data_IF_492591292755
#
_entry.id   IF_492591292755
#
_cell.length_a   1.000
_cell.length_b   1.000
_cell.length_c   1.000
_cell.angle_alpha   90.00
_cell.angle_beta   90.00
_cell.angle_gamma   90.00
#
_symmetry.space_group_name_H-M   'P 1'
#
loop_
_entity.id
_entity.type
_entity.pdbx_description
1 polymer ?
#
# COMPACT_ATOMS: atom_id res chain seq x y z
N UNK A 1 8.40 -13.10 -8.93
CA UNK A 1 8.17 -11.74 -9.22
C UNK A 1 6.56 -11.20 -10.40
N UNK A 2 6.22 -11.03 -10.64
CA UNK A 2 4.83 -11.07 -11.04
C UNK A 2 4.28 -9.27 -11.65
N UNK A 3 3.96 -9.21 -12.54
CA UNK A 3 3.59 -8.00 -13.37
C UNK A 3 2.09 -7.99 -13.95
N UNK A 4 1.65 -7.40 -12.44
CA UNK A 4 -0.02 -7.17 -12.95
C UNK A 4 -0.16 -6.11 -13.96
N UNK A 5 -0.42 -6.39 -14.81
CA UNK A 5 -0.67 -5.32 -16.26
C UNK A 5 -2.49 -4.81 -16.27
N UNK A 6 -2.74 -4.07 -15.78
CA UNK A 6 -4.00 -3.77 -15.24
C UNK A 6 -4.31 -2.24 -15.87
N UNK A 7 -3.10 -1.46 -16.24
CA UNK A 7 -3.62 -0.38 -17.08
C UNK A 7 -2.48 0.73 -18.11
N UNK A 8 -1.21 -0.74 -18.45
CA UNK A 8 -0.37 -0.54 -19.21
C UNK A 8 1.02 0.52 -18.37
N UNK A 9 0.69 1.09 -17.37
CA UNK A 9 1.47 1.93 -16.62
C UNK A 9 2.87 1.41 -15.99
N UNK A 10 2.98 -0.07 -15.46
CA UNK A 10 4.18 -0.52 -15.57
C UNK A 10 4.96 -1.30 -16.81
N UNK A 11 4.19 -1.89 -17.58
CA UNK A 11 5.07 -1.99 -18.71
C UNK A 11 5.22 -1.17 -20.22
N UNK A 12 4.42 -0.22 -19.61
CA UNK A 12 5.71 0.92 -20.16
C UNK A 12 7.09 1.43 -20.05
N UNK A 13 7.53 1.09 -18.83
CA UNK A 13 8.66 2.02 -17.68
C UNK A 13 9.81 0.81 -18.34
N UNK A 14 10.46 1.11 -18.59
CA UNK A 14 12.01 0.66 -19.08
C UNK A 14 12.27 -0.31 -17.91
N UNK A 15 12.81 -0.48 -16.77
CA UNK A 15 13.02 -1.32 -16.07
C UNK A 15 11.83 -2.49 -15.60
N UNK A 16 11.01 -2.36 -15.54
CA UNK A 16 10.17 -3.78 -15.75
C UNK A 16 9.94 -3.90 -16.95
N UNK A 17 9.61 -3.50 -18.16
CA UNK A 17 9.83 -4.05 -19.64
C UNK A 17 10.82 -4.42 -19.87
N UNK A 18 12.06 -4.53 -19.20
CA UNK A 18 13.73 -5.42 -19.23
C UNK A 18 13.67 -6.51 -18.62
N UNK A 19 12.71 -6.65 -17.40
CA UNK A 19 12.57 -7.71 -16.63
C UNK A 19 11.73 -8.47 -17.45
N UNK A 20 10.50 -7.94 -17.73
CA UNK A 20 9.80 -8.91 -18.71
C UNK A 20 10.52 -9.78 -20.08
N UNK A 21 11.31 -8.81 -21.15
CA UNK A 21 12.12 -9.01 -21.92
C UNK A 21 13.09 -10.82 -21.95
N UNK A 22 13.54 -10.40 -20.48
CA UNK A 22 15.02 -11.47 -20.08
C UNK A 22 14.31 -12.36 -18.98
N UNK A 23 12.66 -12.76 -19.15
CA UNK A 23 12.20 -13.84 -18.62
C UNK A 23 12.15 -13.88 -16.78
N UNK A 24 12.88 -12.63 -16.28
CA UNK A 24 12.74 -12.30 -14.90
C UNK A 24 11.49 -12.44 -14.06
N UNK A 25 10.65 -11.80 -15.36
CA UNK A 25 9.28 -11.45 -14.00
C UNK A 25 8.22 -12.10 -14.94
N UNK A 26 7.19 -12.13 -14.55
CA UNK A 26 6.32 -12.84 -15.33
C UNK A 26 5.20 -11.97 -15.40
N UNK A 27 4.52 -11.86 -16.93
CA UNK A 27 3.27 -10.68 -16.85
C UNK A 27 2.24 -11.37 -16.82
N UNK A 28 1.04 -10.94 -16.17
CA UNK A 28 0.15 -11.37 -15.55
C UNK A 28 -0.82 -10.33 -16.09
N UNK A 29 -1.74 -10.85 -17.60
CA UNK A 29 -2.25 -9.76 -18.19
C UNK A 29 -3.76 -9.69 -17.68
N UNK A 30 -4.36 -8.03 -17.74
CA UNK A 30 -5.67 -8.10 -16.54
C UNK A 30 -6.26 -7.16 -17.43
N UNK A 31 -5.61 -6.50 -18.23
CA UNK A 31 -6.10 -4.88 -19.01
C UNK A 31 -7.63 -5.21 -19.10
N UNK A 32 -8.47 -6.25 -19.11
CA UNK A 32 -9.73 -6.59 -19.58
C UNK A 32 -10.28 -6.01 -18.32
N UNK A 33 -9.56 -6.38 -17.18
CA UNK A 33 -10.06 -6.17 -15.68
C UNK A 33 -10.12 -5.01 -14.61
N UNK A 34 -8.81 -4.38 -15.62
CA UNK A 34 -8.21 -3.19 -15.06
C UNK A 34 -9.60 -1.79 -14.69
N UNK A 35 -10.33 -1.32 -15.86
CA UNK A 35 -11.03 -0.42 -15.87
C UNK A 35 -12.39 -0.59 -14.87
N UNK A 36 -12.60 -1.80 -14.48
CA UNK A 36 -13.47 -2.71 -13.68
C UNK A 36 -13.25 -2.50 -12.21
N UNK A 37 -11.77 -2.59 -11.91
CA UNK A 37 -11.09 -3.07 -10.85
C UNK A 37 -10.73 -1.33 -9.86
N UNK A 38 -10.49 -0.70 -10.62
CA UNK A 38 -9.83 1.04 -10.14
C UNK A 38 -11.13 1.67 -9.25
N UNK A 39 -10.54 2.03 -8.18
CA UNK A 39 -11.20 2.67 -6.96
C UNK A 39 -12.17 1.73 -5.92
N UNK A 40 -12.94 0.93 -6.93
CA UNK A 40 -13.73 0.13 -6.25
C UNK A 40 -14.13 -1.16 -7.45
N UNK A 41 -14.47 -2.16 -6.97
CA UNK A 41 -15.04 -3.50 -8.06
C UNK A 41 -16.44 -4.27 -7.48
N UNK A 42 -17.06 -4.64 -8.32
CA UNK A 42 -17.57 -5.60 -7.33
C UNK A 42 -17.63 -7.29 -6.65
N UNK A 43 -18.00 -7.81 -5.94
CA UNK A 43 -17.74 -9.08 -5.57
C UNK A 43 -17.43 -10.35 -6.33
N UNK A 44 -18.32 -10.03 -7.55
CA UNK A 44 -18.37 -10.77 -8.78
C UNK A 44 -16.74 -10.53 -9.50
N UNK A 45 -16.21 -9.46 -10.31
CA UNK A 45 -14.79 -8.90 -10.65
C UNK A 45 -14.30 -8.96 -9.70
N UNK A 46 -13.95 -8.75 -8.68
CA UNK A 46 -12.93 -9.19 -7.45
C UNK A 46 -12.53 -11.37 -7.32
N UNK A 47 -13.85 -11.80 -7.51
CA UNK A 47 -13.75 -13.45 -7.75
C UNK A 47 -12.70 -13.85 -9.19
N UNK A 48 -12.82 -13.20 -10.26
CA UNK A 48 -12.77 -13.30 -11.60
C UNK A 48 -10.98 -12.88 -10.94
N UNK A 49 -10.49 -11.89 -10.71
CA UNK A 49 -9.36 -11.64 -10.75
C UNK A 49 -8.70 -12.67 -9.94
N UNK A 50 -9.31 -12.72 -8.58
CA UNK A 50 -8.57 -13.82 -7.71
C UNK A 50 -8.30 -15.18 -8.16
N UNK A 51 -9.58 -15.87 -9.14
CA UNK A 51 -8.81 -16.72 -10.12
C UNK A 51 -8.02 -16.63 -10.88
N UNK A 52 -8.03 -15.97 -11.73
CA UNK A 52 -7.14 -15.56 -12.98
C UNK A 52 -5.79 -15.46 -11.74
N UNK A 53 -5.39 -14.33 -11.00
CA UNK A 53 -4.01 -14.32 -10.13
C UNK A 53 -3.63 -15.60 -9.27
N UNK A 54 -4.23 -17.29 -9.23
CA UNK A 54 -4.68 -17.88 -8.80
C UNK A 54 -3.75 -18.84 -10.10
N UNK A 55 -4.60 -18.88 -10.94
CA UNK A 55 -4.06 -19.75 -12.23
C UNK A 55 -2.71 -18.96 -13.05
N UNK A 56 -2.46 -17.75 -12.59
CA UNK A 56 -1.03 -17.01 -13.26
C UNK A 56 0.15 -17.37 -12.48
N UNK A 57 -0.19 -17.27 -10.96
CA UNK A 57 0.79 -17.07 -10.03
C UNK A 57 1.80 -18.49 -9.72
N UNK A 58 2.27 -18.85 -10.14
CA UNK A 58 3.59 -20.21 -9.64
C UNK A 58 3.55 -19.80 -8.26
N UNK A 59 3.68 -21.21 -7.47
CA UNK A 59 4.60 -20.93 -6.04
C UNK A 59 5.52 -21.64 -6.56
N UNK A 60 6.42 -20.32 -6.15
CA UNK A 60 8.13 -20.02 -6.31
C UNK A 60 8.96 -20.52 -4.26
N UNK A 61 7.81 -21.98 -4.16
CA UNK A 61 9.09 -22.66 -3.28
C UNK A 61 9.22 -21.78 -1.88
N UNK A 62 10.02 -21.25 -1.37
CA UNK A 62 10.44 -20.86 0.02
C UNK A 62 10.58 -19.01 -0.22
N UNK A 63 10.57 -18.66 -1.44
CA UNK A 63 10.99 -16.88 -1.98
C UNK A 63 9.65 -16.31 -2.10
N UNK A 64 9.75 -15.04 -1.36
CA UNK A 64 8.56 -13.94 -1.32
C UNK A 64 7.84 -13.37 -3.21
N UNK A 65 6.71 -14.00 -2.95
CA UNK A 65 5.70 -13.29 -3.63
C UNK A 65 5.74 -11.61 -4.09
N UNK A 66 6.34 -11.41 -5.07
CA UNK A 66 6.34 -9.91 -5.26
C UNK A 66 5.29 -9.73 -6.23
N UNK A 67 4.45 -9.07 -6.15
CA UNK A 67 3.65 -8.57 -7.48
C UNK A 67 3.98 -6.70 -7.91
N UNK A 68 4.07 -6.36 -8.62
CA UNK A 68 4.09 -4.87 -9.03
C UNK A 68 2.71 -4.67 -9.50
N UNK A 69 1.58 -4.09 -8.59
CA UNK A 69 0.34 -3.42 -9.84
C UNK A 69 0.26 -2.14 -9.82
N UNK A 70 -0.62 -1.58 -10.68
CA UNK A 70 -0.15 -0.39 -11.67
C UNK A 70 -0.51 0.80 -10.84
N UNK A 71 -1.86 1.13 -10.69
CA UNK A 71 -2.23 2.90 -9.81
C UNK A 71 -2.54 1.98 -9.03
N UNK A 72 -1.99 3.52 -7.49
CA UNK A 72 -2.90 2.95 -6.34
C UNK A 72 -4.30 3.09 -6.20
N UNK A 73 -5.01 3.14 -6.80
CA UNK A 73 -6.33 2.57 -7.39
C UNK A 73 -7.23 1.35 -6.84
N UNK A 74 -5.83 0.24 -7.33
CA UNK A 74 -5.86 -0.88 -6.87
C UNK A 74 -4.94 -1.65 -6.12
N UNK A 75 -4.71 -0.62 -5.10
CA UNK A 75 -4.36 -1.21 -3.53
C UNK A 75 -5.33 -2.26 -2.78
N UNK A 76 -6.47 -2.35 -3.08
CA UNK A 76 -8.11 -2.91 -2.76
C UNK A 76 -7.27 -4.41 -2.94
N UNK A 77 -7.07 -4.34 -4.34
CA UNK A 77 -6.52 -6.00 -4.48
C UNK A 77 -5.66 -6.77 -3.10
N UNK A 78 -4.95 -5.98 -2.56
CA UNK A 78 -3.95 -6.75 -1.31
C UNK A 78 -4.67 -7.92 -1.06
N UNK A 79 -5.95 -8.02 0.03
CA UNK A 79 -6.12 -8.72 0.44
C UNK A 79 -6.58 -10.06 -0.56
N UNK A 80 -6.53 -9.84 -1.86
CA UNK A 80 -6.10 -11.34 -2.90
C UNK A 80 -5.15 -11.89 -2.42
N UNK A 81 -4.30 -11.18 -2.52
CA UNK A 81 -2.75 -11.92 -2.21
C UNK A 81 -2.42 -12.25 -1.15
N UNK A 82 -3.38 -11.40 0.09
CA UNK A 82 -3.47 -12.13 1.74
C UNK A 82 -4.08 -13.58 1.49
N UNK A 83 -4.89 -13.43 0.81
CA UNK A 83 -6.09 -15.04 1.15
C UNK A 83 -5.74 -16.17 0.63
N UNK A 84 -3.81 -16.10 0.28
CA UNK A 84 -3.57 -17.66 -0.29
C UNK A 84 -2.49 -17.79 1.30
N UNK A 85 -2.53 -17.08 2.14
CA UNK A 85 -1.48 -17.24 3.14
C UNK A 85 -1.88 -18.70 3.93
N UNK A 86 -0.61 -19.30 4.15
CA UNK A 86 -0.72 -20.71 4.67
C UNK A 86 -0.17 -20.30 6.27
N UNK A 87 0.02 -19.32 7.40
CA UNK A 87 0.48 -19.01 8.10
C UNK A 87 0.46 -17.66 8.84
N UNK A 88 0.26 -17.07 9.89
CA UNK A 88 0.23 -15.38 10.48
C UNK A 88 1.00 -14.55 10.14
N UNK A 89 0.62 -13.65 9.73
CA UNK A 89 1.11 -12.40 9.48
C UNK A 89 1.38 -11.14 10.29
N UNK A 90 2.37 -10.49 10.13
CA UNK A 90 2.06 -8.87 10.15
C UNK A 90 2.12 -8.46 8.77
N UNK A 91 1.34 -7.48 8.58
CA UNK A 91 1.07 -6.34 7.31
C UNK A 91 1.50 -5.27 7.44
N UNK A 92 3.08 -4.78 6.88
CA UNK A 92 3.82 -3.75 7.07
C UNK A 92 2.92 -2.85 6.06
N UNK A 93 2.59 -1.77 5.64
CA UNK A 93 1.65 -1.10 4.94
C UNK A 93 2.76 0.46 5.19
N UNK A 94 2.94 0.84 3.72
CA UNK A 94 3.57 1.84 3.22
C UNK A 94 2.32 2.89 2.57
N UNK A 95 2.17 3.83 2.70
CA UNK A 95 0.86 4.09 2.14
C UNK A 95 0.97 5.95 2.80
N UNK A 96 0.42 7.16 2.27
CA UNK A 96 0.09 8.16 2.00
C UNK A 96 -0.98 8.06 3.40
N UNK A 97 -1.94 7.22 2.73
CA UNK A 97 -3.50 6.95 2.90
C UNK A 97 -3.45 6.15 4.36
N UNK A 98 -4.85 6.18 4.93
CA UNK A 98 -4.83 4.89 6.12
C UNK A 98 -5.66 3.59 5.89
N UNK A 99 -6.33 3.76 4.91
CA UNK A 99 -7.38 3.12 3.73
C UNK A 99 -8.03 2.51 4.98
N UNK A 100 -8.59 3.13 5.69
CA UNK A 100 -9.45 2.79 6.95
C UNK A 100 -10.60 3.13 7.58
N UNK A 101 -11.53 3.45 5.94
CA UNK A 101 -12.83 3.76 6.03
C UNK A 101 -13.57 2.47 6.18
N UNK A 102 -14.56 2.86 7.33
CA UNK A 102 -15.84 1.57 7.32
C UNK A 102 -16.53 1.75 6.61
N UNK A 103 -17.31 2.65 6.12
CA UNK A 103 -18.81 2.60 5.06
C UNK A 103 -18.49 2.51 4.14
N UNK A 104 -17.50 3.03 3.47
CA UNK A 104 -17.03 2.47 1.76
C UNK A 104 -17.09 0.88 1.53
N UNK A 105 -17.98 0.75 -0.29
CA UNK A 105 -18.00 -0.57 -1.05
C UNK A 105 -16.86 -1.29 -0.03
N UNK A 106 -17.50 -3.06 -0.33
CA UNK A 106 -16.83 -3.91 0.31
C UNK A 106 -15.11 -3.86 -0.12
N UNK A 107 -14.82 -3.59 -1.79
CA UNK A 107 -13.70 -3.74 -2.25
C UNK A 107 -13.61 -2.41 -2.89
N UNK A 108 -12.51 -1.56 -2.02
CA UNK A 108 -12.74 -0.07 -2.30
C UNK A 108 -11.26 0.22 -1.53
N UNK A 109 -10.49 1.24 -2.53
CA UNK A 109 -9.15 1.52 -1.93
C UNK A 109 -8.95 2.84 -0.76
N UNK A 110 -9.84 3.20 -0.44
CA UNK A 110 -10.19 3.63 0.77
C UNK A 110 -10.51 2.75 2.24
N UNK A 111 -10.45 1.69 2.09
CA UNK A 111 -11.67 0.54 3.23
C UNK A 111 -11.12 -0.76 2.91
N UNK A 112 -10.00 -0.83 2.57
CA UNK A 112 -9.19 -2.11 2.36
C UNK A 112 -8.16 -3.12 3.47
N UNK A 113 -8.11 -2.09 3.94
CA UNK A 113 -7.04 -2.49 5.28
C UNK A 113 -8.60 -3.30 6.31
N UNK A 114 -9.44 -2.93 6.42
CA UNK A 114 -10.75 -3.80 7.03
C UNK A 114 -11.05 -4.94 6.87
N UNK A 115 -10.54 -5.40 5.16
CA UNK A 115 -10.61 -6.47 4.61
C UNK A 115 -9.55 -7.06 4.84
N UNK A 116 -8.57 -6.61 5.10
CA UNK A 116 -7.22 -7.41 5.47
C UNK A 116 -7.16 -7.93 7.12
N UNK A 117 -7.84 -7.05 7.94
CA UNK A 117 -8.09 -7.08 9.34
C UNK A 117 -9.51 -8.44 9.66
N UNK A 118 -9.67 -8.56 8.45
CA UNK A 118 -11.02 -9.54 8.53
C UNK A 118 -10.52 -10.80 8.23
N UNK A 119 -9.30 -10.97 7.75
CA UNK A 119 -8.46 -12.58 7.50
C UNK A 119 -7.92 -12.79 8.44
N UNK A 120 -7.91 -14.34 8.68
CA UNK A 120 -7.81 -15.13 9.83
C UNK A 120 -6.45 -15.00 10.46
N UNK A 121 -5.58 -14.74 9.16
CA UNK A 121 -4.28 -15.25 9.37
C UNK A 121 -3.41 -14.06 9.56
N UNK A 122 -4.01 -12.63 9.52
CA UNK A 122 -3.85 -11.12 9.39
C UNK A 122 -3.85 -10.98 10.91
N UNK A 123 -2.65 -10.62 11.37
CA UNK A 123 -2.62 -10.78 13.06
C UNK A 123 -2.59 -9.00 13.82
N UNK A 124 -2.08 -8.46 12.83
CA UNK A 124 -2.08 -6.81 12.85
C UNK A 124 -1.48 -6.30 11.07
N UNK A 125 -2.06 -5.00 11.86
CA UNK A 125 -1.81 -4.08 9.90
C UNK A 125 -1.10 -2.81 10.81
N UNK A 126 0.34 -2.65 10.44
CA UNK A 126 1.18 -1.55 10.72
C UNK A 126 1.20 -0.38 9.49
N UNK A 127 0.48 0.08 9.29
CA UNK A 127 0.25 1.76 8.44
C UNK A 127 1.78 2.42 8.90
N UNK A 128 2.38 3.11 7.75
CA UNK A 128 3.64 3.82 8.18
C UNK A 128 4.04 4.65 7.12
N UNK A 129 3.62 6.09 7.62
CA UNK A 129 3.92 6.96 6.50
C UNK A 129 2.75 7.92 6.28
N UNK A 130 1.69 7.60 6.32
CA UNK A 130 0.45 8.40 6.58
C UNK A 130 0.91 10.58 6.60
N UNK A 131 0.53 11.13 5.53
CA UNK A 131 0.27 12.77 5.85
C UNK A 131 -1.08 13.34 5.22
N UNK A 132 -1.74 12.41 4.78
CA UNK A 132 -2.87 12.62 3.96
C UNK A 132 -4.09 13.29 5.55
N UNK A 133 -4.85 14.32 4.64
CA UNK A 133 -6.12 14.56 5.26
C UNK A 133 -7.12 13.80 5.83
N UNK A 134 -6.94 12.66 5.54
CA UNK A 134 -7.50 11.87 6.12
C UNK A 134 -7.68 11.45 8.05
N UNK A 135 -6.68 11.73 8.06
CA UNK A 135 -5.99 11.72 9.37
C UNK A 135 -6.72 13.15 10.40
N UNK A 136 -7.15 14.08 9.74
CA UNK A 136 -7.48 15.41 10.20
C UNK A 136 -8.42 15.16 11.17
N UNK A 137 -9.95 14.32 10.69
CA UNK A 137 -10.83 14.06 11.28
C UNK A 137 -11.11 12.77 11.29
N UNK A 138 -10.71 11.97 11.86
CA UNK A 138 -10.61 10.50 11.69
C UNK A 138 -12.02 10.28 11.72
N UNK A 139 -12.94 10.80 12.94
CA UNK A 139 -14.26 10.36 13.03
C UNK A 139 -15.32 10.03 11.54
N UNK A 140 -15.04 11.36 11.22
CA UNK A 140 -15.95 11.77 9.73
C UNK A 140 -15.35 11.16 8.74
N UNK A 141 -14.09 10.87 8.71
CA UNK A 141 -13.53 10.05 7.77
C UNK A 141 -13.41 8.17 7.94
N UNK A 142 -14.61 7.78 9.31
CA UNK A 142 -14.69 6.43 9.23
C UNK A 142 -13.93 5.75 10.11
N UNK A 143 -12.85 6.30 10.34
CA UNK A 143 -11.76 5.49 10.94
C UNK A 143 -12.58 4.22 12.05
N UNK A 144 -11.19 3.32 11.76
CA UNK A 144 -11.52 1.83 12.53
C UNK A 144 -10.92 2.28 14.17
N UNK A 145 -11.63 2.93 14.77
CA UNK A 145 -10.80 2.94 16.63
C UNK A 145 -11.25 1.80 17.00
N UNK A 146 -12.13 1.15 16.47
CA UNK A 146 -12.01 -0.56 17.57
C UNK A 146 -10.13 -0.92 17.24
N UNK A 147 -10.22 -0.85 16.19
CA UNK A 147 -8.95 -1.83 16.03
C UNK A 147 -7.54 -1.10 16.20
N UNK A 148 -7.61 0.36 16.11
CA UNK A 148 -6.62 1.08 16.84
C UNK A 148 -6.75 0.76 18.17
N UNK A 149 -7.32 1.07 18.87
CA UNK A 149 -7.69 0.49 20.56
C UNK A 149 -7.61 -0.75 20.96
N UNK A 150 -7.80 -2.06 20.14
CA UNK A 150 -7.19 -3.10 20.18
C UNK A 150 -6.06 -3.71 19.80
N UNK A 151 -4.75 -2.21 19.09
CA UNK A 151 -3.60 -2.53 18.64
C UNK A 151 -3.60 -3.34 17.45
N UNK A 152 -4.76 -3.85 17.03
CA UNK A 152 -4.65 -4.45 15.66
C UNK A 152 -4.69 -3.65 14.58
N UNK A 153 -4.97 -2.45 14.37
CA UNK A 153 -4.05 -1.47 13.74
C UNK A 153 -3.70 -0.88 14.76
N UNK A 154 -1.81 -0.02 13.78
CA UNK A 154 -1.56 0.78 14.60
C UNK A 154 -1.06 1.42 13.45
N UNK A 155 -0.93 3.29 13.38
CA UNK A 155 -0.73 3.71 12.97
C UNK A 155 0.46 5.00 12.93
N UNK A 156 1.52 5.23 12.30
CA UNK A 156 2.82 6.41 12.51
C UNK A 156 2.71 7.09 11.11
N UNK A 157 2.42 8.38 11.58
CA UNK A 157 2.14 9.34 10.48
C UNK A 157 4.15 9.51 10.25
N UNK A 158 3.69 9.53 8.45
CA UNK A 158 5.58 10.41 9.03
C UNK A 158 4.94 11.63 9.16
N UNK A 159 4.57 12.44 8.92
CA UNK A 159 4.19 13.98 9.79
C UNK A 159 2.61 14.10 9.52
N UNK A 160 2.48 14.51 10.18
CA UNK A 160 0.40 14.80 10.79
C UNK A 160 0.11 15.78 12.20
N UNK A 161 -0.08 16.73 11.44
CA UNK A 161 -0.51 17.42 13.16
C UNK A 161 -1.56 16.76 14.26
N UNK A 162 -2.32 16.94 15.23
CA UNK A 162 -2.87 16.39 15.90
C UNK A 162 -4.10 16.15 15.27
N UNK A 163 -4.71 15.48 15.31
CA UNK A 163 -6.13 14.68 14.95
C UNK A 163 -7.36 15.31 15.65
N UNK A 164 -8.29 15.86 15.82
CA UNK A 164 -9.30 15.87 16.42
C UNK A 164 -10.42 14.85 16.61
N UNK A 165 -10.40 14.65 17.76
CA UNK A 165 -11.33 13.30 18.16
C UNK A 165 -12.81 14.20 19.00
N UNK A 166 -13.49 13.08 18.92
CA UNK A 166 -15.04 13.38 20.14
C UNK A 166 -15.45 11.87 21.19
N UNK A 167 -15.12 12.07 22.41
CA UNK A 167 -15.04 10.90 22.82
C UNK A 167 -13.39 10.39 23.11
N UNK A 168 -13.48 8.74 23.87
CA UNK A 168 -12.24 8.33 24.45
C UNK A 168 -12.09 7.45 23.38
N UNK A 169 -11.09 7.51 22.74
CA UNK A 169 -10.15 6.80 21.39
C UNK A 169 -9.17 6.17 22.66
N UNK A 170 -8.46 6.63 23.46
CA UNK A 170 -7.71 6.10 24.44
C UNK A 170 -6.39 6.28 23.53
N UNK A 171 -5.27 5.59 24.47
CA UNK A 171 -3.66 5.57 23.82
C UNK A 171 -3.51 4.52 22.75
N UNK A 172 -2.46 4.85 22.36
CA UNK A 172 -1.96 3.42 21.18
C UNK A 172 -0.46 3.16 20.65
N UNK A 173 -0.16 2.43 20.42
CA UNK A 173 1.41 2.19 19.90
C UNK A 173 2.07 3.43 19.15
N UNK A 174 1.13 4.57 18.32
CA UNK A 174 1.35 5.14 17.37
C UNK A 174 0.93 6.40 17.79
N UNK A 175 -0.04 6.85 18.62
CA UNK A 175 -0.09 7.84 19.57
C UNK A 175 -0.85 8.01 20.65
N UNK A 176 -1.25 9.05 21.32
CA UNK A 176 -1.67 9.54 22.71
C UNK A 176 -2.89 10.36 22.60
N UNK A 177 -3.96 10.34 23.30
CA UNK A 177 -5.18 10.83 23.29
C UNK A 177 -4.76 12.16 24.48
N UNK A 178 -4.71 13.34 24.12
CA UNK A 178 -5.00 14.79 25.32
C UNK A 178 -5.82 15.18 24.75
N UNK A 179 -7.10 15.34 25.64
CA UNK A 179 -8.37 15.86 25.79
C UNK A 179 -9.71 15.29 24.26
N UNK A 180 -9.46 16.41 23.59
CA UNK A 180 -10.05 15.95 22.54
C UNK A 180 -9.10 15.90 21.05
N UNK A 181 -7.64 15.21 21.24
CA UNK A 181 -6.60 15.26 20.02
C UNK A 181 -6.10 14.36 20.41
N UNK A 182 -5.50 13.34 19.52
CA UNK A 182 -4.84 12.32 19.10
C UNK A 182 -3.41 12.98 18.42
N UNK A 183 -2.55 12.88 19.29
CA UNK A 183 -1.10 13.17 19.27
C UNK A 183 -0.64 11.89 18.77
N UNK A 184 -0.16 12.14 17.43
CA UNK A 184 0.85 11.29 16.56
C UNK A 184 1.98 11.04 17.17
N UNK A 185 2.55 9.71 16.88
CA UNK A 185 4.45 9.21 16.54
C UNK A 185 4.23 9.73 15.50
N UNK A 186 4.93 10.84 14.87
CA UNK A 186 5.66 11.52 13.50
C UNK A 186 6.84 10.86 13.77
N UNK A 187 7.22 10.18 12.07
CA UNK A 187 8.23 8.68 12.23
C UNK A 187 9.45 10.30 11.63
N UNK A 188 8.97 11.19 11.28
CA UNK A 188 9.91 11.87 10.56
C UNK A 188 10.55 12.82 11.88
N UNK A 189 9.99 12.56 13.19
CA UNK A 189 10.77 13.23 14.04
C UNK A 189 11.82 12.30 14.96
N UNK A 190 11.73 10.66 14.47
CA UNK A 190 12.21 10.04 15.39
C UNK A 190 13.60 9.31 14.64
N UNK A 191 14.51 8.89 15.04
CA UNK A 191 15.65 7.90 14.90
C UNK A 191 14.63 6.90 14.26
N UNK A 192 14.68 6.70 12.56
CA UNK A 192 14.27 5.90 11.93
C UNK A 192 15.35 4.75 12.16
N UNK A 193 16.44 4.04 11.86
CA UNK A 193 16.62 3.09 12.20
C UNK A 193 16.63 2.36 13.35
N UNK A 194 16.72 3.17 14.22
CA UNK A 194 16.18 2.87 15.90
C UNK A 194 14.32 2.11 15.65
N UNK A 195 13.89 3.21 15.19
CA UNK A 195 12.25 2.58 15.03
C UNK A 195 11.86 1.67 14.04
N UNK A 196 12.90 1.39 13.49
CA UNK A 196 12.47 0.20 12.61
C UNK A 196 13.49 -0.69 13.08
N UNK A 197 14.39 -0.97 13.60
CA UNK A 197 14.30 -2.19 14.71
C UNK A 197 13.45 -2.39 15.44
N UNK A 198 12.99 -2.02 16.24
CA UNK A 198 12.06 -1.42 17.22
C UNK A 198 11.10 -2.36 16.82
N UNK A 199 10.46 -1.54 16.13
CA UNK A 199 9.14 -1.97 15.27
C UNK A 199 9.21 -3.90 14.70
N UNK A 200 10.15 -3.96 14.23
CA UNK A 200 10.73 -5.54 13.85
C UNK A 200 10.39 -6.19 14.98
N UNK A 201 11.37 -5.59 16.20
CA UNK A 201 11.73 -6.50 17.88
C UNK A 201 10.05 -6.72 17.92
N UNK A 202 9.40 -6.22 17.79
CA UNK A 202 7.93 -5.97 18.64
C UNK A 202 7.03 -6.98 17.53
N UNK A 203 6.73 -6.71 16.28
CA UNK A 203 6.08 -7.81 15.78
C UNK A 203 5.66 -9.03 16.15
N UNK A 204 4.23 -9.39 16.46
CA UNK A 204 3.51 -10.54 17.01
C UNK A 204 3.34 -11.89 16.04
N UNK A 205 4.53 -12.01 14.60
CA UNK A 205 4.42 -12.98 14.18
C UNK A 205 5.78 -12.74 13.56
N UNK A 206 6.99 -13.80 13.00
CA UNK A 206 8.02 -13.99 12.38
C UNK A 206 7.97 -13.76 10.93
N UNK A 207 6.85 -14.05 10.30
CA UNK A 207 6.10 -13.56 8.90
C UNK A 207 5.89 -12.13 8.88
N UNK A 208 5.85 -12.00 7.93
CA UNK A 208 5.76 -10.33 7.35
C UNK A 208 4.96 -10.66 5.82
N UNK A 209 4.02 -9.82 5.33
CA UNK A 209 4.10 -9.42 4.49
C UNK A 209 3.77 -7.69 4.13
N UNK A 210 4.54 -7.27 3.03
CA UNK A 210 4.64 -5.75 2.91
C UNK A 210 3.82 -5.37 1.80
N UNK A 211 3.49 -3.93 2.20
CA UNK A 211 2.43 -3.59 0.92
C UNK A 211 2.84 -2.14 0.94
N UNK A 212 3.45 -1.45 -0.25
CA UNK A 212 3.54 -0.32 -0.68
C UNK A 212 2.83 0.08 -1.51
N UNK A 213 2.00 1.12 -1.51
CA UNK A 213 2.01 2.50 -1.80
C UNK A 213 3.00 4.08 -2.09
N UNK A 214 3.07 3.71 -3.42
CA UNK A 214 4.23 4.85 -3.91
C UNK A 214 3.77 6.58 -3.43
N UNK A 215 2.42 6.32 -3.05
CA UNK A 215 1.85 7.58 -2.97
C UNK A 215 2.41 7.81 -1.35
N UNK A 216 3.54 7.23 -0.34
CA UNK A 216 4.07 7.38 0.56
C UNK A 216 5.20 7.88 0.71
N UNK A 217 5.63 8.29 -0.38
CA UNK A 217 6.66 8.87 -1.06
C UNK A 217 6.89 10.59 -0.91
N UNK A 218 8.00 10.97 -1.13
CA UNK A 218 7.86 12.67 -1.54
C UNK A 218 7.82 12.68 -3.03
N UNK A 219 7.20 13.91 -3.36
CA UNK A 219 7.06 14.39 -4.91
C UNK A 219 8.23 14.42 -5.69
N UNK A 220 9.37 14.07 -5.00
CA UNK A 220 10.45 14.00 -5.89
C UNK A 220 10.89 12.73 -6.06
N UNK A 221 10.65 11.61 -5.17
CA UNK A 221 10.82 9.96 -5.69
C UNK A 221 9.35 9.77 -6.48
N UNK A 222 8.45 9.86 -6.33
CA UNK A 222 6.93 9.10 -7.03
C UNK A 222 6.35 10.67 -7.42
N UNK A 223 5.27 10.34 -8.69
CA UNK A 223 4.39 10.68 -8.82
C UNK A 223 3.07 9.54 -9.74
N UNK A 224 2.22 9.97 -8.43
CA UNK A 224 1.02 8.81 -8.28
C UNK A 224 -0.13 9.37 -8.89
N UNK A 225 -1.37 8.82 -8.52
CA UNK A 225 -2.55 9.01 -9.19
C UNK A 225 -3.16 9.88 -7.84
N UNK A 226 -2.93 9.59 -6.58
CA UNK A 226 -3.11 10.03 -5.75
C UNK A 226 -2.28 11.71 -5.00
N UNK A 227 -2.56 12.48 -3.94
CA UNK A 227 -1.69 12.96 -3.15
C UNK A 227 -0.57 12.60 -2.58
N UNK A 228 1.10 12.96 -2.35
CA UNK A 228 1.45 12.61 -2.43
C UNK A 228 2.33 13.13 -0.68
N UNK A 229 2.94 12.26 -0.29
CA UNK A 229 3.38 11.97 1.70
C UNK A 229 5.18 12.66 1.69
N UNK A 230 6.05 12.48 2.37
CA UNK A 230 6.78 13.01 2.86
C UNK A 230 7.75 12.16 2.74
N UNK A 231 8.04 10.82 2.74
CA UNK A 231 8.82 9.67 3.09
C UNK A 231 10.14 9.60 1.52
N UNK A 232 11.05 10.05 2.43
CA UNK A 232 11.72 9.64 1.38
C UNK A 232 12.46 8.19 0.78
N UNK A 233 12.54 7.81 -0.28
CA UNK A 233 12.90 6.71 -1.30
C UNK A 233 14.12 5.93 -0.30
N UNK A 234 15.11 6.49 0.39
CA UNK A 234 15.98 6.41 0.92
C UNK A 234 15.34 5.62 2.21
N UNK A 235 14.44 5.82 3.12
CA UNK A 235 13.71 5.78 4.31
C UNK A 235 12.94 4.15 3.46
N UNK A 236 12.38 4.35 2.68
CA UNK A 236 11.90 2.87 2.25
C UNK A 236 12.56 1.90 1.84
N UNK A 237 13.25 2.45 1.39
CA UNK A 237 14.54 1.44 0.70
C UNK A 237 15.20 0.73 1.98
N UNK A 238 15.48 1.62 3.27
CA UNK A 238 16.20 1.22 4.07
C UNK A 238 15.35 0.50 5.43
N UNK A 239 13.99 0.48 4.95
CA UNK A 239 13.29 -0.34 5.70
C UNK A 239 12.95 -1.22 5.42
N UNK A 240 12.56 -1.36 3.97
CA UNK A 240 12.26 -2.87 3.38
C UNK A 240 13.77 -3.54 3.54
N UNK A 241 15.11 -3.11 3.50
CA UNK A 241 16.28 -3.90 3.85
C UNK A 241 16.06 -4.71 5.53
N UNK A 242 15.82 -3.69 6.25
CA UNK A 242 15.98 -4.15 7.87
C UNK A 242 15.00 -5.36 7.91
N UNK A 243 13.68 -5.21 7.09
CA UNK A 243 12.39 -6.33 7.28
C UNK A 243 12.56 -7.34 6.67
N UNK A 244 13.42 -7.29 5.37
CA UNK A 244 13.84 -8.46 4.72
C UNK A 244 15.42 -9.35 5.28
N UNK A 245 15.85 -9.02 6.24
CA UNK A 245 16.96 -8.92 7.11
C UNK A 245 16.90 -9.95 7.95
N UNK A 246 15.28 -8.97 9.23
CA UNK A 246 14.67 -9.68 10.58
C UNK A 246 14.01 -10.36 10.62
N UNK A 247 13.28 -10.51 9.32
CA UNK A 247 11.76 -11.00 9.08
C UNK A 247 11.24 -11.99 7.82
N UNK A 248 10.68 -12.90 8.16
CA UNK A 248 10.22 -13.63 6.80
C UNK A 248 9.25 -13.25 5.77
N UNK A 249 9.92 -12.37 5.09
CA UNK A 249 9.33 -11.71 3.86
C UNK A 249 8.27 -13.00 2.95
N UNK A 250 6.91 -13.15 3.27
CA UNK A 250 6.44 -13.86 2.47
C UNK A 250 5.72 -13.00 1.37
N UNK A 251 5.51 -12.28 1.29
CA UNK A 251 5.21 -11.82 -0.39
C UNK A 251 5.23 -9.94 -0.30
N UNK A 252 5.11 -9.46 -0.74
CA UNK A 252 5.46 -7.73 -1.25
C UNK A 252 4.39 -7.29 -2.55
N UNK A 253 3.60 -6.63 -2.26
CA UNK A 253 2.87 -5.76 -3.30
C UNK A 253 3.46 -4.28 -3.01
N UNK A 254 3.49 -3.88 -4.81
CA UNK A 254 3.79 -2.62 -4.93
C UNK A 254 2.50 -1.84 -5.76
N UNK A 255 2.31 -0.53 -5.67
CA UNK A 255 1.10 0.06 -6.20
C UNK A 255 2.06 1.91 -6.39
N UNK A 256 0.79 2.58 -6.89
CA UNK A 256 1.44 3.97 -6.81
C UNK A 256 1.70 4.31 -7.88
N UNK A 257 1.61 3.94 -9.04
CA UNK A 257 2.01 4.37 -10.43
C UNK A 257 0.61 5.77 -11.02
N UNK A 258 1.10 6.59 -11.72
CA UNK A 258 0.21 7.22 -12.42
C UNK A 258 0.06 6.60 -13.28
N UNK A 259 -1.02 6.51 -14.04
CA UNK A 259 -1.59 6.11 -15.28
C UNK A 259 -3.05 6.47 -15.16
N UNK A 260 -3.15 7.12 -16.58
CA UNK A 260 -4.36 7.88 -17.22
C UNK A 260 -5.81 7.14 -16.70
N UNK A 261 -6.69 7.85 -16.00
CA UNK A 261 -7.88 7.35 -15.51
C UNK A 261 -8.81 6.56 -16.26
N UNK A 262 -9.46 5.33 -16.59
CA UNK A 262 -9.54 5.02 -17.72
C UNK A 262 -11.28 4.74 -16.97
N UNK A 263 -11.92 5.73 -16.16
CA UNK A 263 -13.13 5.62 -15.86
C UNK A 263 -14.48 5.21 -16.57
N UNK A 264 -14.88 4.10 -16.99
CA UNK A 264 -16.52 4.07 -17.85
C UNK A 264 -17.66 4.21 -16.99
N UNK A 265 -17.27 4.43 -15.76
CA UNK A 265 -18.50 4.30 -14.51
C UNK A 265 -18.54 6.33 -14.20
N UNK A 266 -19.73 6.81 -14.43
CA UNK A 266 -19.84 8.19 -14.22
C UNK A 266 -19.54 8.70 -12.48
N UNK A 267 -20.05 7.78 -11.62
CA UNK A 267 -19.74 7.63 -10.16
C UNK A 267 -17.93 7.31 -9.94
N UNK A 268 -17.33 6.48 -10.63
CA UNK A 268 -16.11 6.37 -10.32
C UNK A 268 -15.20 7.59 -10.95
N UNK A 269 -15.54 8.04 -11.85
CA UNK A 269 -15.48 9.75 -12.53
C UNK A 269 -15.50 10.92 -11.29
N UNK A 270 -16.68 10.83 -10.80
CA UNK A 270 -16.62 11.78 -9.80
C UNK A 270 -16.31 11.74 -8.55
N UNK A 271 -16.01 10.03 -8.41
CA UNK A 271 -15.38 10.07 -7.25
C UNK A 271 -13.82 10.98 -7.64
N UNK A 272 -12.78 10.01 -8.35
CA UNK A 272 -11.39 10.16 -9.04
C UNK A 272 -11.30 11.72 -9.10
N UNK A 273 -12.26 12.90 -9.45
CA UNK A 273 -12.68 13.76 -9.29
C UNK A 273 -12.41 14.45 -8.22
N UNK A 274 -12.96 14.30 -6.92
CA UNK A 274 -13.04 14.60 -5.93
C UNK A 274 -11.47 14.50 -5.38
N UNK A 275 -11.15 13.08 -5.02
CA UNK A 275 -10.16 13.10 -4.22
C UNK A 275 -8.63 12.69 -4.72
N UNK A 276 -8.34 12.73 -6.39
CA UNK A 276 -7.31 12.42 -6.84
C UNK A 276 -6.83 14.05 -7.28
N UNK A 277 -5.75 14.95 -7.35
CA UNK A 277 -5.33 16.28 -7.98
C UNK A 277 -5.70 15.25 -9.64
N UNK A 278 -5.68 17.24 -10.08
CA UNK A 278 -5.99 16.92 -11.79
C UNK A 278 -5.23 16.60 -12.33
N UNK A 279 -5.65 15.98 -13.60
CA UNK A 279 -4.94 15.00 -14.52
C UNK A 279 -3.62 15.81 -15.50
N UNK A 280 -3.93 17.36 -15.43
CA UNK A 280 -2.95 18.19 -15.91
C UNK A 280 -1.24 18.42 -15.13
N UNK A 281 -1.51 17.47 -14.03
CA UNK A 281 -0.05 17.75 -13.34
C UNK A 281 0.81 16.96 -14.03
N UNK A 282 0.70 16.31 -14.80
CA UNK A 282 2.19 15.05 -15.17
C UNK A 282 2.24 15.03 -16.10
N UNK A 283 4.17 14.81 -16.33
CA UNK A 283 5.05 15.28 -17.34
C UNK A 283 5.63 14.03 -17.42
N UNK A 284 5.92 13.65 -19.07
CA UNK A 284 7.16 12.20 -19.03
C UNK A 284 8.17 12.31 -17.96
N UNK A 285 8.50 13.53 -17.10
CA UNK A 285 9.62 13.58 -16.19
C UNK A 285 9.04 12.55 -15.18
N UNK A 286 7.84 12.81 -15.06
CA UNK A 286 7.00 11.84 -13.65
C UNK A 286 6.89 10.80 -13.96
N UNK A 287 6.99 10.30 -15.50
CA UNK A 287 6.55 8.77 -15.28
C UNK A 287 8.26 8.12 -15.19
N UNK A 288 9.13 9.25 -15.73
CA UNK A 288 10.93 8.41 -15.67
C UNK A 288 10.85 8.65 -14.05
N UNK A 289 10.56 9.20 -12.86
CA UNK A 289 10.70 9.18 -11.70
C UNK A 289 10.08 8.05 -11.21
N UNK A 290 9.01 7.96 -11.70
CA UNK A 290 8.03 6.56 -11.29
C UNK A 290 9.02 5.04 -11.82
N UNK A 291 9.85 5.63 -13.10
CA UNK A 291 10.86 4.44 -13.68
C UNK A 291 11.93 3.86 -12.46
N UNK A 292 12.40 4.97 -12.15
CA UNK A 292 13.61 5.53 -11.66
C UNK A 292 13.34 4.75 -10.08
N UNK A 293 12.09 5.09 -9.47
CA UNK A 293 11.95 3.84 -7.93
C UNK A 293 11.68 2.93 -7.84
N UNK A 294 11.18 2.59 -9.21
CA UNK A 294 10.94 1.19 -9.37
C UNK A 294 12.44 0.49 -9.61
N UNK A 295 13.29 0.73 -10.48
CA UNK A 295 14.38 0.42 -11.15
C UNK A 295 15.15 0.61 -9.10
N UNK A 296 15.21 1.35 -8.80
CA UNK A 296 15.80 0.98 -6.93
C UNK A 296 14.95 0.15 -6.28
N UNK A 297 14.18 -0.05 -6.43
CA UNK A 297 12.82 -1.16 -5.81
C UNK A 297 13.67 -2.67 -6.19
N UNK A 298 13.36 -2.60 -7.35
CA UNK A 298 14.04 -4.00 -8.37
C UNK A 298 15.22 -4.47 -7.82
N UNK A 299 16.11 -3.41 -7.77
CA UNK A 299 17.56 -3.68 -7.25
C UNK A 299 17.77 -3.96 -6.43
N UNK A 300 17.01 -3.56 -4.71
CA UNK A 300 16.77 -3.94 -3.50
C UNK A 300 16.38 -5.60 -3.70
N UNK A 301 15.38 -5.82 -4.51
CA UNK A 301 14.70 -7.11 -4.12
C UNK A 301 15.89 -8.07 -4.65
N UNK A 302 16.45 -8.04 -6.16
CA UNK A 302 17.32 -8.67 -6.34
C UNK A 302 18.63 -8.92 -5.36
N UNK A 303 18.86 -7.96 -4.85
CA UNK A 303 19.92 -8.32 -3.11
C UNK A 303 19.51 -8.81 -2.22
N UNK A 304 18.18 -8.19 -1.68
CA UNK A 304 17.64 -9.30 -0.23
C UNK A 304 16.89 -10.65 -0.96
N UNK A 305 16.53 -10.76 -1.78
CA UNK A 305 16.24 -12.15 -2.15
C UNK A 305 16.59 -13.30 -3.41
N UNK A 306 17.87 -13.35 -3.39
CA UNK A 306 18.74 -13.91 -4.38
C UNK A 306 18.19 -15.15 -4.71
#
# INVERSE_FOLDING_TARGET
>A
MNILDLDHSLTAQEPIARRLTEGRATHIDLLDLGPHLRLWTTEARYRTFSQRLQQSSRPRGRRPQIYFVGSGDYHHLTPAFLAGLTEPVSLIHFDNHPDWVRLAPRRHCGSWVNRALQLPLVRRVITLGPCSDDLHNPQLRGANFAALRSGQLQLFPWQHAPSRVWGHVGDGPGHQQRGHYLHWTNLAELDWSRFLAQLAATLPTEAVWITIDKDVLASEDAATNWDQGGMRLSHLLEALRLLATRKRVLGIDVCGEFSAPAHRNPFKRWEARSDQPPAERWSAADIQRNAQTNAALLALFDEVFP
#
